data_IF_198473099145
#
_entry.id   IF_198473099145
#
_cell.length_a   1.000
_cell.length_b   1.000
_cell.length_c   1.000
_cell.angle_alpha   90.00
_cell.angle_beta   90.00
_cell.angle_gamma   90.00
#
_symmetry.space_group_name_H-M   'P 1'
#
loop_
_entity.id
_entity.type
_entity.pdbx_description
1 polymer ?
#
# COMPACT_ATOMS: atom_id res chain seq x y z
N UNK A 1 13.00 23.37 9.18
CA UNK A 1 11.79 22.77 9.83
C UNK A 1 10.81 23.79 9.76
N UNK A 2 9.65 23.63 9.25
CA UNK A 2 9.00 24.36 8.77
C UNK A 2 7.64 24.73 9.98
N UNK A 3 7.45 26.11 10.21
CA UNK A 3 7.00 26.75 11.01
C UNK A 3 5.65 26.24 12.12
N UNK A 4 4.74 25.34 11.03
CA UNK A 4 3.54 24.80 10.92
C UNK A 4 3.79 23.48 11.86
N UNK A 5 4.61 22.60 11.07
CA UNK A 5 5.41 21.40 11.96
C UNK A 5 5.66 21.51 13.17
N UNK A 6 6.71 22.54 14.24
CA UNK A 6 6.55 23.33 14.88
C UNK A 6 5.33 23.28 15.83
N UNK A 7 4.49 23.92 15.63
CA UNK A 7 3.12 23.79 16.14
C UNK A 7 2.53 22.83 16.09
N UNK A 8 2.29 21.96 14.82
CA UNK A 8 1.86 20.56 15.06
C UNK A 8 2.25 19.73 16.00
N UNK A 9 3.56 19.86 16.52
CA UNK A 9 4.43 18.94 17.53
C UNK A 9 4.19 19.50 18.74
N UNK A 10 4.45 20.50 19.11
CA UNK A 10 3.75 21.17 20.03
C UNK A 10 2.37 20.67 20.89
N UNK A 11 0.81 21.09 20.13
CA UNK A 11 -0.15 20.57 20.10
C UNK A 11 -0.16 19.01 20.74
N UNK A 12 0.39 18.41 19.76
CA UNK A 12 0.36 16.71 20.04
C UNK A 12 1.13 16.19 21.95
N UNK A 13 2.34 17.42 21.61
CA UNK A 13 3.26 17.47 23.18
C UNK A 13 2.21 17.79 24.31
N UNK A 14 1.06 18.81 23.96
CA UNK A 14 0.13 18.98 25.04
C UNK A 14 -0.59 17.89 25.58
N UNK A 15 -1.23 17.48 24.27
CA UNK A 15 -2.11 16.15 24.89
C UNK A 15 -1.47 15.25 25.01
N UNK A 16 -0.46 14.89 25.63
CA UNK A 16 0.38 13.84 26.00
C UNK A 16 0.65 13.87 27.22
N UNK A 17 0.93 15.12 27.74
CA UNK A 17 1.22 15.59 29.01
C UNK A 17 -0.09 16.04 29.63
N UNK A 18 -1.13 16.16 28.97
CA UNK A 18 -2.42 16.26 29.95
C UNK A 18 -2.93 14.77 30.09
N UNK A 19 -2.61 13.68 29.26
CA UNK A 19 -2.76 12.05 29.40
C UNK A 19 -1.80 11.55 30.13
N UNK A 20 -0.54 11.77 30.55
CA UNK A 20 1.03 11.17 31.23
C UNK A 20 0.00 10.87 32.57
N UNK A 21 -0.16 12.17 33.21
CA UNK A 21 -0.52 11.97 34.96
C UNK A 21 -2.29 11.27 35.06
N UNK A 22 -2.78 10.92 34.07
CA UNK A 22 -4.01 10.14 34.10
C UNK A 22 -4.20 8.39 33.73
N UNK A 23 -2.85 8.29 33.47
CA UNK A 23 -2.61 6.29 33.60
C UNK A 23 -1.56 6.29 35.02
N UNK A 24 -1.73 5.37 35.52
CA UNK A 24 -1.30 4.47 36.41
C UNK A 24 -1.20 2.99 36.01
N UNK A 25 -1.03 2.96 34.62
CA UNK A 25 -1.10 1.48 33.92
C UNK A 25 0.43 0.89 34.54
N UNK A 26 0.99 -0.43 35.45
CA UNK A 26 1.81 -0.82 35.56
C UNK A 26 2.46 -2.12 34.73
N UNK A 27 1.10 -2.85 34.34
CA UNK A 27 0.86 -3.89 33.57
C UNK A 27 0.60 -3.89 31.96
N UNK A 28 1.31 -4.79 31.51
CA UNK A 28 0.81 -5.11 29.92
C UNK A 28 -0.20 -5.16 29.67
N UNK A 29 -1.41 -5.89 30.57
CA UNK A 29 -2.56 -6.18 30.67
C UNK A 29 -3.70 -4.65 30.41
N UNK A 30 -3.37 -4.17 31.14
CA UNK A 30 -3.86 -2.87 32.27
C UNK A 30 -3.53 -1.99 30.47
N UNK A 31 -2.72 -1.96 30.04
CA UNK A 31 -1.96 -0.74 28.94
C UNK A 31 -3.17 -1.25 27.65
N UNK A 32 -3.42 -2.29 27.33
CA UNK A 32 -3.99 -2.77 26.64
C UNK A 32 -5.52 -2.65 26.65
N UNK A 33 -5.88 -2.66 27.67
CA UNK A 33 -7.26 -2.31 27.84
C UNK A 33 -7.57 -0.59 28.68
N UNK A 34 -6.29 -0.02 28.62
CA UNK A 34 -6.72 1.64 29.34
C UNK A 34 -6.93 2.31 28.37
N UNK A 35 -7.67 3.26 27.90
CA UNK A 35 -8.36 4.14 26.74
C UNK A 35 -7.54 5.46 26.50
N UNK A 36 -6.81 5.66 28.08
CA UNK A 36 -5.57 6.54 27.94
C UNK A 36 -4.38 6.53 27.51
N UNK A 37 -3.62 5.00 27.71
CA UNK A 37 -2.67 4.68 26.91
C UNK A 37 -3.13 4.39 25.19
N UNK A 38 -4.47 3.66 25.09
CA UNK A 38 -4.77 3.83 23.41
C UNK A 38 -4.30 4.62 22.94
N UNK A 39 -4.92 6.57 23.72
CA UNK A 39 -4.62 7.87 22.97
C UNK A 39 -3.32 7.85 23.07
N UNK A 40 -2.41 7.75 24.03
CA UNK A 40 -0.77 7.89 23.97
C UNK A 40 -0.63 7.22 23.15
N UNK A 41 -0.87 5.82 23.22
CA UNK A 41 0.06 5.13 21.77
C UNK A 41 -0.26 5.76 19.97
N UNK A 42 -1.42 6.56 20.04
CA UNK A 42 -2.00 7.32 19.02
C UNK A 42 -1.24 8.40 18.68
N UNK A 43 -1.17 9.51 19.58
CA UNK A 43 -0.16 10.31 20.11
C UNK A 43 1.21 10.67 19.45
N UNK A 44 1.84 9.60 19.96
CA UNK A 44 3.21 8.67 19.81
C UNK A 44 3.17 8.37 18.64
N UNK A 45 2.52 7.84 17.67
CA UNK A 45 2.39 7.28 16.03
C UNK A 45 2.38 8.82 15.07
N UNK A 46 1.54 9.86 15.87
CA UNK A 46 1.28 11.05 15.36
C UNK A 46 2.84 11.67 15.41
N UNK A 47 3.24 11.69 16.50
CA UNK A 47 4.86 12.48 16.70
C UNK A 47 5.44 11.65 15.78
N UNK A 48 6.21 10.42 15.86
CA UNK A 48 6.99 9.67 14.87
C UNK A 48 6.97 10.20 13.77
N UNK A 49 5.74 10.36 13.40
CA UNK A 49 5.64 10.67 11.39
C UNK A 49 5.69 12.14 11.52
N UNK A 50 5.58 13.08 12.41
CA UNK A 50 6.17 14.24 12.06
C UNK A 50 7.93 14.31 12.04
N UNK A 51 8.30 13.58 13.18
CA UNK A 51 10.17 13.99 13.30
C UNK A 51 10.30 12.84 12.17
N UNK A 52 10.10 11.50 12.04
CA UNK A 52 10.83 10.80 11.13
C UNK A 52 10.33 11.17 9.78
N UNK A 53 11.47 12.66 9.64
CA UNK A 53 11.21 12.38 7.56
C UNK A 53 11.34 11.54 7.00
N UNK A 54 10.37 11.22 5.89
CA UNK A 54 10.35 9.74 5.54
C UNK A 54 11.80 9.17 4.62
N UNK A 55 12.48 9.06 5.32
CA UNK A 55 14.11 8.56 4.37
C UNK A 55 13.25 7.29 2.91
N UNK A 56 13.88 8.33 2.35
CA UNK A 56 13.66 7.81 1.41
C UNK A 56 14.59 7.23 1.08
N UNK A 57 14.39 6.07 1.42
CA UNK A 57 15.26 4.81 0.61
C UNK A 57 15.41 4.99 -0.64
N UNK A 58 16.14 6.56 -1.09
CA UNK A 58 16.56 5.78 -2.32
C UNK A 58 17.29 4.17 -2.47
N UNK A 59 16.43 3.04 -2.42
CA UNK A 59 16.74 2.06 -3.02
C UNK A 59 17.55 2.25 -4.25
N UNK A 60 19.23 1.95 -4.16
CA UNK A 60 19.63 1.43 -5.07
C UNK A 60 18.84 0.20 -5.44
N UNK A 61 18.23 0.67 -5.98
CA UNK A 61 17.32 -0.82 -6.62
C UNK A 61 18.29 -1.26 -7.50
N UNK A 62 18.55 -2.12 -7.45
CA UNK A 62 18.83 -3.20 -8.25
C UNK A 62 17.71 -3.38 -8.26
N UNK A 63 16.80 -2.90 -8.72
CA UNK A 63 15.13 -3.49 -9.42
C UNK A 63 16.46 -4.06 -11.12
N UNK A 64 16.70 -5.40 -10.68
CA UNK A 64 17.09 -6.05 -12.06
C UNK A 64 15.60 -5.26 -12.77
N UNK A 65 15.58 -4.30 -13.54
CA UNK A 65 14.68 -4.46 -14.65
C UNK A 65 14.26 -5.86 -15.29
N UNK A 66 13.51 -6.79 -14.88
CA UNK A 66 13.09 -7.61 -15.62
C UNK A 66 12.18 -7.30 -16.74
N UNK A 67 12.86 -6.53 -17.96
CA UNK A 67 12.65 -6.33 -19.51
C UNK A 67 11.20 -6.99 -19.52
N UNK A 68 10.20 -6.86 -19.18
CA UNK A 68 9.31 -7.48 -19.50
C UNK A 68 8.93 -7.69 -20.56
N UNK A 69 9.51 -8.95 -21.88
CA UNK A 69 10.01 -8.60 -23.24
C UNK A 69 7.65 -7.76 -23.55
N UNK A 70 7.75 -6.90 -24.38
CA UNK A 70 6.24 -6.35 -25.09
C UNK A 70 5.74 -7.63 -25.55
N UNK A 71 4.59 -8.26 -25.26
CA UNK A 71 3.64 -8.96 -26.08
C UNK A 71 3.55 -8.13 -27.06
N UNK A 72 4.29 -8.58 -28.60
CA UNK A 72 3.77 -7.75 -29.71
C UNK A 72 3.06 -8.86 -30.52
N UNK A 73 3.16 -9.70 -30.05
CA UNK A 73 2.41 -11.44 -30.40
C UNK A 73 0.82 -11.29 -30.82
N UNK A 74 0.43 -11.38 -29.26
CA UNK A 74 -0.92 -11.69 -28.86
C UNK A 74 -1.79 -10.61 -28.93
N UNK A 75 -2.67 -11.06 -29.59
CA UNK A 75 -3.84 -10.18 -30.15
C UNK A 75 -5.20 -10.56 -29.44
N UNK A 76 -5.95 -9.45 -29.88
CA UNK A 76 -7.24 -9.26 -28.54
C UNK A 76 -8.42 -10.93 -29.34
N UNK A 77 -8.28 -10.82 -30.46
CA UNK A 77 -8.98 -12.16 -30.62
C UNK A 77 -8.63 -12.90 -30.30
N UNK A 78 -7.40 -13.61 -30.44
CA UNK A 78 -6.65 -15.03 -29.52
C UNK A 78 -6.44 -15.03 -28.21
N UNK A 79 -6.49 -13.90 -27.24
CA UNK A 79 -6.68 -13.87 -26.07
C UNK A 79 -8.36 -14.12 -26.06
N UNK A 80 -9.58 -13.90 -26.48
CA UNK A 80 -10.53 -14.21 -26.31
C UNK A 80 -10.96 -15.61 -26.31
N UNK A 81 -10.05 -15.96 -27.49
CA UNK A 81 -10.48 -18.03 -27.78
C UNK A 81 -9.70 -18.29 -26.87
N UNK A 82 -8.86 -18.02 -26.05
CA UNK A 82 -7.70 -18.91 -25.16
C UNK A 82 -8.95 -18.63 -24.08
N UNK A 83 -9.61 -17.58 -23.13
CA UNK A 83 -10.53 -17.21 -22.51
C UNK A 83 -11.73 -18.40 -22.82
N UNK A 84 -12.43 -18.51 -24.20
CA UNK A 84 -13.39 -19.50 -24.31
C UNK A 84 -12.79 -21.11 -24.10
N UNK A 85 -11.51 -21.23 -24.45
CA UNK A 85 -11.25 -22.50 -23.85
C UNK A 85 -10.42 -22.86 -22.58
N UNK A 86 -11.55 -22.06 -21.68
CA UNK A 86 -10.96 -22.05 -19.86
C UNK A 86 -9.32 -21.66 -19.94
N UNK A 87 -8.71 -21.16 -20.40
CA UNK A 87 -7.14 -21.04 -19.91
C UNK A 87 -7.11 -19.62 -18.91
N UNK A 88 -6.27 -20.02 -17.98
CA UNK A 88 -6.21 -18.75 -16.75
C UNK A 88 -4.86 -18.59 -17.74
N UNK A 89 -5.05 -16.92 -16.89
CA UNK A 89 -4.32 -16.03 -17.42
C UNK A 89 -2.65 -15.97 -17.17
N UNK A 90 -2.31 -16.80 -16.21
CA UNK A 90 -0.74 -17.74 -15.50
C UNK A 90 -0.87 -18.55 -16.94
N UNK A 91 -1.65 -19.39 -18.14
CA UNK A 91 -1.24 -20.37 -18.18
C UNK A 91 -0.54 -19.49 -19.76
N UNK A 92 -1.88 -18.38 -20.26
CA UNK A 92 -1.66 -17.43 -21.02
C UNK A 92 0.04 -16.96 -21.22
N UNK A 93 0.24 -16.05 -19.91
CA UNK A 93 1.16 -16.05 -19.49
C UNK A 93 2.29 -16.87 -19.70
N UNK A 94 2.45 -17.91 -19.97
CA UNK A 94 3.40 -19.19 -19.71
C UNK A 94 4.02 -19.55 -21.05
N UNK A 95 2.26 -19.56 -22.21
CA UNK A 95 2.08 -19.92 -23.37
C UNK A 95 3.19 -18.70 -23.92
N UNK A 96 3.06 -17.54 -23.81
CA UNK A 96 3.73 -16.55 -24.36
C UNK A 96 5.29 -15.97 -23.73
N UNK A 97 5.89 -17.05 -22.81
CA UNK A 97 6.98 -16.72 -22.20
C UNK A 97 7.15 -14.92 -21.70
N UNK A 98 6.03 -14.62 -21.17
CA UNK A 98 6.05 -13.18 -20.34
C UNK A 98 5.52 -14.04 -18.91
N UNK A 99 5.61 -12.63 -18.31
CA UNK A 99 5.21 -12.71 -17.14
C UNK A 99 3.53 -12.29 -16.86
N UNK A 100 2.71 -12.90 -16.00
CA UNK A 100 1.61 -12.68 -15.21
C UNK A 100 1.26 -11.39 -15.86
N UNK A 101 1.62 -10.43 -14.77
CA UNK A 101 2.50 -8.97 -15.14
C UNK A 101 2.29 -8.42 -16.26
N UNK A 102 2.72 -9.13 -17.56
CA UNK A 102 2.78 -8.33 -18.58
C UNK A 102 1.28 -8.70 -19.17
N UNK A 103 0.88 -9.43 -19.09
CA UNK A 103 -0.57 -9.92 -19.25
C UNK A 103 -1.34 -9.10 -18.97
N UNK A 104 -1.38 -8.89 -17.43
CA UNK A 104 -2.48 -7.61 -16.76
C UNK A 104 -2.53 -6.66 -17.72
N UNK A 105 -1.01 -5.93 -17.58
CA UNK A 105 -1.04 -4.90 -18.43
C UNK A 105 -1.08 -4.64 -19.70
N UNK A 106 -1.29 -5.28 -20.75
CA UNK A 106 -1.80 -5.96 -22.13
C UNK A 106 -2.95 -5.53 -22.06
N UNK A 107 -3.87 -6.30 -21.40
CA UNK A 107 -5.42 -6.04 -20.77
C UNK A 107 -5.84 -5.56 -20.76
N UNK A 108 -5.15 -4.24 -19.82
CA UNK A 108 -5.24 -2.73 -19.27
C UNK A 108 -5.31 -1.95 -21.14
N UNK A 109 -4.28 -2.24 -21.59
CA UNK A 109 -3.77 -1.52 -22.84
C UNK A 109 -5.16 -1.80 -24.01
N UNK A 110 -5.61 -2.88 -23.99
CA UNK A 110 -6.52 -3.46 -24.69
C UNK A 110 -7.80 -3.19 -24.58
N UNK A 111 -8.44 -2.50 -23.15
CA UNK A 111 -9.59 -2.19 -22.96
C UNK A 111 -10.06 -3.70 -22.12
N UNK A 112 -9.59 -4.87 -22.02
CA UNK A 112 -10.09 -6.41 -21.17
C UNK A 112 -10.37 -6.49 -19.96
N UNK A 113 -10.19 -5.04 -19.36
CA UNK A 113 -10.36 -5.25 -17.71
C UNK A 113 -11.73 -5.14 -17.12
N UNK A 114 -11.77 -6.43 -16.96
CA UNK A 114 -13.45 -7.10 -15.88
C UNK A 114 -13.48 -6.16 -14.43
N UNK A 115 -14.74 -5.80 -14.73
CA UNK A 115 -15.22 -4.44 -13.59
C UNK A 115 -14.88 -4.96 -11.80
N UNK A 116 -14.03 -6.10 -11.72
CA UNK A 116 -14.07 -6.94 -10.28
C UNK A 116 -11.94 -6.28 -9.60
N UNK A 117 -11.64 -5.49 -10.28
CA UNK A 117 -10.48 -5.03 -10.43
C UNK A 117 -10.72 -3.22 -9.75
N UNK A 118 -11.91 -2.50 -9.94
CA UNK A 118 -12.16 -1.54 -9.46
C UNK A 118 -13.02 -0.77 -8.26
N UNK A 119 -13.28 -2.37 -7.42
CA UNK A 119 -14.10 -2.45 -6.25
C UNK A 119 -12.90 -2.28 -5.16
N UNK A 120 -11.69 -2.87 -5.21
CA UNK A 120 -10.50 -2.13 -4.24
C UNK A 120 -10.01 -0.98 -3.99
N UNK A 121 -10.34 -0.20 -4.94
CA UNK A 121 -9.91 1.37 -4.77
C UNK A 121 -11.05 2.55 -4.67
N UNK A 122 -12.29 1.78 -3.89
CA UNK A 122 -13.69 2.42 -3.69
C UNK A 122 -14.37 1.76 -2.31
N UNK A 123 -13.18 1.50 -1.34
CA UNK A 123 -13.39 1.15 0.05
C UNK A 123 -12.40 2.23 0.91
N UNK A 124 -12.13 3.65 0.39
CA UNK A 124 -11.83 4.50 1.36
C UNK A 124 -12.21 5.94 0.43
N UNK A 125 -13.45 5.91 0.87
CA UNK A 125 -13.99 7.29 1.10
C UNK A 125 -14.94 7.62 2.19
#
# INVERSE_FOLDING_TARGET
MNAEMLEKRIEILKKVDALTNKCNCQAANEYNHCSNCKQLRKYGDKLMKLVNKRRIIKADSKNKKSGSKPITTLTKAEYLDLKKNKKLDREIAEMYKVSPCTIRNWKKKNGIITKNNLRRRKVVS
#
